data_IF_452641217752
#
_entry.id   IF_452641217752
#
_cell.length_a   1.000
_cell.length_b   1.000
_cell.length_c   1.000
_cell.angle_alpha   90.00
_cell.angle_beta   90.00
_cell.angle_gamma   90.00
#
_symmetry.space_group_name_H-M   'P 1'
#
loop_
_entity.id
_entity.type
_entity.pdbx_description
1 polymer ?
#
# COMPACT_ATOMS: atom_id res chain seq x y z
N UNK A 1 22.52 -14.51 8.24
CA UNK A 1 22.19 -14.07 7.25
C UNK A 1 20.75 -14.86 6.52
N UNK A 2 20.86 -16.00 6.31
CA UNK A 2 19.77 -16.52 6.20
C UNK A 2 18.22 -16.42 7.07
N UNK A 3 18.12 -15.89 8.38
CA UNK A 3 16.98 -15.94 9.01
C UNK A 3 16.53 -14.27 9.10
N UNK A 4 17.27 -13.26 9.07
CA UNK A 4 16.50 -11.90 8.73
C UNK A 4 16.20 -12.01 7.33
N UNK A 5 16.81 -12.51 5.87
CA UNK A 5 15.70 -12.52 4.78
C UNK A 5 14.60 -13.17 4.56
N UNK A 6 14.81 -14.35 5.43
CA UNK A 6 12.86 -14.89 5.53
C UNK A 6 12.25 -13.93 6.26
N UNK A 7 12.31 -13.05 7.65
CA UNK A 7 11.62 -12.43 8.69
C UNK A 7 10.84 -10.90 7.55
N UNK A 8 11.90 -10.57 6.95
CA UNK A 8 11.81 -9.36 5.90
C UNK A 8 10.62 -10.00 4.79
N UNK A 9 10.97 -10.96 4.09
CA UNK A 9 10.23 -11.39 2.78
C UNK A 9 8.75 -11.80 3.65
N UNK A 10 8.63 -12.62 5.00
CA UNK A 10 7.36 -12.78 5.27
C UNK A 10 6.63 -11.07 6.12
N UNK A 11 7.16 -10.17 6.22
CA UNK A 11 6.69 -9.09 6.63
C UNK A 11 6.12 -8.48 5.54
N UNK A 12 6.80 -7.95 4.35
CA UNK A 12 6.75 -8.18 2.91
C UNK A 12 5.10 -8.52 2.29
N UNK A 13 5.00 -9.73 2.61
CA UNK A 13 4.08 -10.75 2.06
C UNK A 13 2.53 -10.53 3.18
N UNK A 14 3.11 -10.36 4.03
CA UNK A 14 1.81 -9.66 5.16
C UNK A 14 0.97 -8.67 4.73
N UNK A 15 2.02 -7.58 4.35
CA UNK A 15 1.60 -6.29 3.84
C UNK A 15 1.11 -6.19 2.27
N UNK A 16 1.50 -7.12 1.59
CA UNK A 16 0.92 -7.33 0.61
C UNK A 16 -0.56 -7.76 0.60
N UNK A 17 -1.12 -8.63 1.40
CA UNK A 17 -2.16 -9.27 1.53
C UNK A 17 -3.05 -8.72 2.27
N UNK A 18 -2.18 -7.46 2.87
CA UNK A 18 -3.96 -6.49 3.14
C UNK A 18 -4.62 -5.71 2.20
N UNK A 19 -3.85 -5.19 0.95
CA UNK A 19 -4.43 -4.83 0.16
C UNK A 19 -5.48 -5.36 -0.33
N UNK A 20 -5.32 -6.95 -0.83
CA UNK A 20 -5.60 -7.90 -1.86
C UNK A 20 -7.12 -7.54 -1.05
N UNK A 21 -7.01 -7.97 0.16
CA UNK A 21 -7.82 -8.18 1.73
C UNK A 21 -8.76 -7.14 1.14
N UNK A 22 -8.10 -5.61 0.72
CA UNK A 22 -9.48 -4.65 0.82
C UNK A 22 -10.10 -4.22 -0.43
N UNK A 23 -9.48 -5.00 -1.32
CA UNK A 23 -9.96 -4.98 -2.92
C UNK A 23 -11.00 -5.74 -3.10
N UNK A 24 -11.01 -6.92 -2.23
CA UNK A 24 -11.92 -8.26 -2.34
C UNK A 24 -13.09 -7.48 -1.21
N UNK A 25 -13.07 -7.18 -0.21
CA UNK A 25 -13.95 -7.04 0.77
C UNK A 25 -13.61 -5.66 1.02
N UNK A 26 -14.28 -4.84 0.21
CA UNK A 26 -13.73 -3.39 0.69
C UNK A 26 -15.33 -2.91 1.22
N UNK A 27 -15.41 -1.77 2.19
CA UNK A 27 -16.69 -1.47 2.50
C UNK A 27 -17.93 -1.03 1.59
N UNK A 28 -19.10 -1.87 1.81
CA UNK A 28 -20.02 -1.87 0.87
C UNK A 28 -21.06 -0.76 0.68
N UNK A 29 -20.29 0.22 2.26
CA UNK A 29 -21.55 1.05 2.42
C UNK A 29 -20.90 2.37 3.20
N UNK A 30 -20.95 3.82 3.34
CA UNK A 30 -19.73 4.81 3.73
C UNK A 30 -19.99 4.60 5.67
N UNK A 31 -18.75 3.94 5.95
CA UNK A 31 -18.85 3.93 7.29
C UNK A 31 -17.37 4.82 7.96
N UNK A 32 -18.07 5.14 8.45
CA UNK A 32 -17.00 5.64 9.95
C UNK A 32 -15.98 5.52 10.52
N UNK A 33 -15.86 4.19 10.70
CA UNK A 33 -15.05 3.28 11.13
C UNK A 33 -14.00 3.01 10.39
N UNK A 34 -14.20 2.31 9.14
CA UNK A 34 -13.27 1.71 7.91
C UNK A 34 -13.60 1.62 6.69
N UNK A 35 -12.00 1.75 6.07
CA UNK A 35 -12.30 2.41 4.62
C UNK A 35 -11.44 3.40 4.20
N UNK A 36 -11.34 3.67 3.16
CA UNK A 36 -10.81 5.09 2.82
C UNK A 36 -11.66 6.19 2.71
N UNK A 37 -11.36 6.91 4.10
CA UNK A 37 -12.13 8.16 4.65
C UNK A 37 -11.79 9.47 4.25
N UNK A 38 -12.13 10.06 3.25
CA UNK A 38 -11.20 11.49 3.10
C UNK A 38 -13.05 12.39 2.62
N UNK A 39 -12.60 13.40 2.53
CA UNK A 39 -14.34 14.19 2.10
C UNK A 39 -14.50 14.13 1.00
N UNK A 40 -13.73 13.55 -0.27
CA UNK A 40 -14.15 13.62 -1.28
C UNK A 40 -14.53 12.45 -1.18
N UNK A 41 -14.03 11.20 -0.85
CA UNK A 41 -14.52 9.96 -0.79
C UNK A 41 -16.09 9.69 -0.14
N UNK A 42 -16.02 10.49 0.93
CA UNK A 42 -17.50 10.18 1.66
C UNK A 42 -18.79 11.32 0.53
N UNK A 43 -18.14 11.93 -0.28
CA UNK A 43 -19.45 12.87 -0.66
C UNK A 43 -20.38 12.10 -1.72
N UNK A 44 -20.60 10.80 -2.37
CA UNK A 44 -21.64 9.67 -2.32
C UNK A 44 -21.22 8.36 -2.63
N UNK A 45 -21.82 7.44 -3.08
CA UNK A 45 -21.89 6.05 -3.07
C UNK A 45 -20.95 5.67 -4.21
N UNK A 46 -20.90 6.47 -5.15
CA UNK A 46 -19.76 6.18 -6.20
C UNK A 46 -18.15 6.41 -6.16
N UNK A 47 -18.41 7.88 -5.34
CA UNK A 47 -16.86 7.79 -4.67
C UNK A 47 -16.16 7.34 -3.57
N UNK A 48 -17.02 6.75 -2.79
CA UNK A 48 -16.51 5.78 -1.94
C UNK A 48 -16.57 4.50 -2.42
N UNK A 49 -17.18 4.02 -3.18
CA UNK A 49 -16.80 2.54 -3.99
C UNK A 49 -15.56 2.60 -4.43
N UNK A 50 -15.67 3.93 -5.68
CA UNK A 50 -13.95 4.11 -6.18
C UNK A 50 -12.86 4.47 -5.47
N UNK A 51 -12.97 4.80 -4.30
CA UNK A 51 -11.85 5.27 -3.45
C UNK A 51 -11.41 4.01 -2.78
N UNK A 52 -12.41 2.93 -2.12
CA UNK A 52 -11.62 1.72 -1.59
C UNK A 52 -11.22 0.81 -2.71
N UNK A 53 -12.35 0.71 -3.83
CA UNK A 53 -11.21 -0.41 -4.62
C UNK A 53 -9.73 0.39 -5.45
N UNK A 54 -9.42 1.80 -6.02
CA UNK A 54 -8.52 2.41 -6.18
C UNK A 54 -7.28 2.07 -5.28
N UNK A 55 -7.35 3.04 -4.47
CA UNK A 55 -6.67 2.96 -3.09
C UNK A 55 -5.89 1.05 -2.49
N UNK A 56 -6.86 0.44 -2.77
CA UNK A 56 -6.69 -1.21 -2.39
C UNK A 56 -5.79 -1.71 -3.81
N UNK A 57 -6.24 -1.12 -4.86
CA UNK A 57 -5.07 -1.38 -5.90
C UNK A 57 -3.86 -0.89 -6.12
N UNK A 58 -3.85 0.24 -5.78
CA UNK A 58 -2.32 1.28 -5.50
C UNK A 58 -1.31 1.03 -4.44
N UNK A 59 -2.71 0.55 -3.38
CA UNK A 59 -1.31 0.14 -2.25
C UNK A 59 -1.14 -1.35 -2.84
N UNK A 60 -1.75 -2.18 -3.01
CA UNK A 60 -1.21 -3.66 -3.83
C UNK A 60 0.27 -3.41 -4.32
N UNK A 61 -0.08 -2.33 -5.66
CA UNK A 61 1.07 -2.03 -6.94
C UNK A 61 2.30 -1.12 -5.92
N UNK A 62 1.98 -0.65 -5.14
CA UNK A 62 3.17 -0.40 -4.06
C UNK A 62 3.85 -1.06 -3.65
N UNK A 63 3.02 -1.98 -2.65
CA UNK A 63 3.95 -2.93 -1.94
C UNK A 63 4.41 -4.21 -2.82
N UNK A 64 3.87 -4.56 -3.87
CA UNK A 64 4.43 -5.62 -5.11
C UNK A 64 6.21 -4.46 -5.48
N UNK A 65 5.90 -3.28 -5.73
CA UNK A 65 7.52 -2.32 -6.32
C UNK A 65 8.39 -2.57 -5.23
N UNK A 66 7.59 -2.82 -3.76
CA UNK A 66 8.72 -2.44 -2.63
C UNK A 66 9.28 -3.69 -2.38
N UNK A 67 8.94 -4.95 -2.69
CA UNK A 67 9.20 -6.20 -2.35
C UNK A 67 10.15 -6.28 -3.88
N UNK A 68 9.92 -6.80 -4.78
CA UNK A 68 10.51 -6.67 -5.82
C UNK A 68 12.42 -5.69 -5.68
N UNK A 69 12.13 -4.14 -5.34
CA UNK A 69 13.35 -3.84 -4.95
C UNK A 69 14.07 -4.62 -4.05
N UNK A 70 13.34 -4.85 -2.96
CA UNK A 70 14.05 -5.53 -1.83
C UNK A 70 14.60 -6.44 -2.68
N UNK A 71 13.93 -7.94 -2.69
CA UNK A 71 14.80 -8.72 -3.49
C UNK A 71 15.71 -8.58 -4.83
N UNK A 72 15.51 -7.71 -5.15
CA UNK A 72 17.25 -6.73 -5.81
C UNK A 72 17.94 -6.59 -5.34
N UNK A 73 17.91 -5.98 -3.87
CA UNK A 73 18.96 -5.37 -3.32
C UNK A 73 19.50 -6.82 -2.44
N UNK A 74 18.81 -7.24 -2.04
CA UNK A 74 19.10 -9.13 -1.08
C UNK A 74 19.97 -9.45 -2.50
N UNK A 75 19.51 -9.84 -3.84
CA UNK A 75 20.36 -10.69 -4.67
C UNK A 75 21.83 -9.75 -5.21
N UNK A 76 21.63 -8.64 -5.12
CA UNK A 76 22.51 -7.85 -5.09
C UNK A 76 24.11 -7.68 -3.75
N UNK A 77 23.66 -8.32 -2.79
CA UNK A 77 24.41 -8.65 -1.80
C UNK A 77 24.61 -7.74 -0.71
N UNK A 78 23.09 -6.78 -0.51
CA UNK A 78 23.16 -6.16 0.54
C UNK A 78 23.02 -7.03 1.75
N UNK A 79 23.18 -6.89 2.64
CA UNK A 79 22.99 -7.68 3.74
C UNK A 79 21.95 -7.65 4.65
N UNK A 80 21.19 -8.54 4.70
CA UNK A 80 19.59 -8.46 5.18
C UNK A 80 19.33 -8.83 6.83
N UNK A 81 20.65 -8.68 7.41
CA UNK A 81 20.54 -8.80 8.83
C UNK A 81 19.90 -7.85 9.58
N UNK A 82 18.47 -8.46 9.94
CA UNK A 82 17.81 -7.23 10.62
C UNK A 82 18.56 -6.07 12.16
N UNK A 83 19.07 -6.83 12.90
CA UNK A 83 19.73 -6.17 13.40
C UNK A 83 20.98 -5.04 13.53
N UNK A 84 21.43 -4.60 12.06
CA UNK A 84 22.51 -3.82 11.71
C UNK A 84 22.64 -3.48 9.96
N UNK A 85 21.47 -3.59 9.52
CA UNK A 85 21.02 -3.54 8.54
C UNK A 85 19.96 -2.07 7.99
N UNK A 86 20.81 -1.14 6.89
CA UNK A 86 19.97 -0.10 6.29
C UNK A 86 19.12 -0.09 5.44
N UNK A 87 18.82 -1.91 5.48
CA UNK A 87 17.79 -2.33 4.63
C UNK A 87 16.47 -2.34 5.23
N UNK A 88 16.03 -2.89 6.49
CA UNK A 88 14.83 -2.04 7.46
C UNK A 88 14.25 -0.62 7.53
N UNK A 89 15.17 0.23 7.35
CA UNK A 89 15.20 1.77 7.47
C UNK A 89 14.63 1.78 6.23
N UNK A 90 15.26 1.53 4.45
CA UNK A 90 15.19 1.82 3.31
C UNK A 90 13.47 1.57 3.45
N UNK A 91 13.18 0.18 3.69
CA UNK A 91 11.81 -0.61 3.66
C UNK A 91 10.85 0.14 4.13
N UNK A 92 11.03 0.50 5.62
CA UNK A 92 10.01 0.96 6.40
C UNK A 92 9.86 2.42 5.50
N UNK A 93 11.06 3.49 5.02
CA UNK A 93 11.09 4.78 4.58
C UNK A 93 10.16 4.59 2.73
N UNK A 94 10.43 3.50 2.19
CA UNK A 94 9.84 3.22 0.96
C UNK A 94 7.73 2.83 0.97
N UNK A 95 7.94 2.35 1.86
CA UNK A 95 6.18 2.40 2.43
C UNK A 95 5.86 3.42 3.17
N UNK A 96 5.86 4.07 4.36
CA UNK A 96 5.67 5.89 4.15
C UNK A 96 5.54 6.33 2.94
N UNK A 97 6.73 6.59 2.04
CA UNK A 97 6.59 6.99 0.59
C UNK A 97 5.30 6.77 0.03
N UNK A 98 5.48 5.32 -0.66
CA UNK A 98 4.24 4.68 -0.84
C UNK A 98 2.53 5.03 -0.45
N UNK A 99 2.79 5.00 1.15
CA UNK A 99 1.55 5.54 1.78
C UNK A 99 0.97 7.04 0.74
N UNK A 100 1.88 7.55 1.20
CA UNK A 100 1.93 9.07 0.75
C UNK A 100 1.28 9.16 -1.10
N UNK A 101 2.04 8.11 -1.94
CA UNK A 101 1.75 8.64 -2.81
C UNK A 101 0.42 7.74 -3.14
N UNK A 102 -0.23 6.56 -2.69
CA UNK A 102 -1.55 6.37 -2.62
C UNK A 102 -2.22 7.13 -2.43
N UNK A 103 -2.42 8.01 -0.86
CA UNK A 103 -3.29 9.11 -0.98
C UNK A 103 -3.61 9.96 -1.67
N UNK A 104 -2.23 10.95 -2.33
CA UNK A 104 -2.29 11.65 -3.19
C UNK A 104 -2.76 11.06 -4.53
N UNK A 105 -2.36 9.84 -4.35
CA UNK A 105 -2.76 9.16 -6.04
C UNK A 105 -4.72 9.19 -6.02
N UNK A 106 -5.25 8.66 -4.90
CA UNK A 106 -6.45 8.41 -5.12
C UNK A 106 -7.07 9.72 -5.04
N UNK A 107 -7.03 10.43 -4.17
CA UNK A 107 -7.35 12.24 -4.13
C UNK A 107 -7.59 12.77 -5.36
N UNK A 108 -6.47 12.89 -6.14
CA UNK A 108 -6.28 13.24 -7.37
C UNK A 108 -7.09 12.34 -8.55
N UNK A 109 -7.58 10.88 -8.63
CA UNK A 109 -8.37 10.47 -9.19
C UNK A 109 -9.46 10.33 -8.32
N UNK A 110 -10.37 10.74 -7.42
CA UNK A 110 -11.36 11.14 -7.09
C UNK A 110 -11.66 12.58 -7.29
N UNK A 111 -11.09 13.90 -7.65
CA UNK A 111 -11.19 15.06 -7.92
C UNK A 111 -11.66 14.68 -9.16
N UNK A 112 -10.88 14.01 -10.24
CA UNK A 112 -10.87 13.83 -11.95
C UNK A 112 -12.39 12.67 -11.97
N UNK A 113 -12.61 12.14 -10.66
CA UNK A 113 -14.10 11.44 -11.29
C UNK A 113 -15.38 12.33 -10.60
N UNK A 114 -14.92 13.27 -10.02
CA UNK A 114 -15.97 14.31 -9.54
C UNK A 114 -16.32 15.35 -10.35
N UNK A 115 -15.27 15.56 -11.42
CA UNK A 115 -15.13 17.10 -12.31
C UNK A 115 -15.86 16.51 -13.98
N UNK A 116 -16.01 14.75 -14.12
CA UNK A 116 -16.26 14.29 -15.00
C UNK A 116 -17.84 13.44 -14.67
N UNK A 117 -18.57 13.95 -13.59
CA UNK A 117 -19.58 12.89 -13.29
C UNK A 117 -20.49 14.33 -13.27
#
# INVERSE_FOLDING_TARGET
>A
MESGVIELLLIDLILMLLPVVFYFFPPKKMNSLYGYRTLKSFKDQRSWDFAQRYSAKRLLQISFIIMLLQITMILLGVDANIENSYLLLVTLLSYIIGLIICVISTEIALKKLQENA
#
